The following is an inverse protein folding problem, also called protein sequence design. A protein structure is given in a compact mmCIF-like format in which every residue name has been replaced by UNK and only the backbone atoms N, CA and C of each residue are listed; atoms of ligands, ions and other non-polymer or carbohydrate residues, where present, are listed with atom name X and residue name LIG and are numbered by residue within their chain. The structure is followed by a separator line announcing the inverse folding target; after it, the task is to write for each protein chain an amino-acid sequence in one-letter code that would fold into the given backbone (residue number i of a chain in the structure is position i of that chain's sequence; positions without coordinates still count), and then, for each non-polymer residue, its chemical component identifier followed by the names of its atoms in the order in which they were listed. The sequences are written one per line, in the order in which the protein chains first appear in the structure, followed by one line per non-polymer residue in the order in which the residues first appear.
data_IF_537406000728
#
_entry.id   IF_537406000728
#
_cell.length_a   1.000
_cell.length_b   1.000
_cell.length_c   1.000
_cell.angle_alpha   90.00
_cell.angle_beta   90.00
_cell.angle_gamma   90.00
#
_symmetry.space_group_name_H-M   'P 1'
#
loop_
_entity.id
_entity.type
_entity.pdbx_description
1 polymer ?
#
# COMPACT_ATOMS: atom_id res chain seq x y z
N UNK A 1 0.39 -16.97 2.51
CA UNK A 1 -0.01 -15.88 1.46
C UNK A 1 1.11 -15.54 0.70
N UNK A 2 2.22 -16.86 0.93
CA UNK A 2 3.20 -15.97 0.06
C UNK A 2 2.97 -16.70 -1.44
N UNK A 3 2.64 -17.95 -1.63
CA UNK A 3 2.02 -19.06 -2.11
C UNK A 3 1.17 -18.25 -3.62
N UNK A 4 0.33 -17.60 -2.44
CA UNK A 4 -1.18 -16.35 -3.36
C UNK A 4 -0.19 -15.25 -4.01
N UNK A 5 0.43 -14.99 -3.34
CA UNK A 5 1.61 -14.14 -4.30
C UNK A 5 1.83 -14.22 -5.46
N UNK A 6 2.53 -15.48 -5.07
CA UNK A 6 2.94 -16.42 -6.42
C UNK A 6 2.07 -16.34 -7.69
N UNK A 7 1.26 -17.45 -7.19
CA UNK A 7 0.64 -17.57 -8.29
C UNK A 7 -0.55 -16.05 -9.05
N UNK A 8 -0.55 -15.17 -8.12
CA UNK A 8 -1.93 -14.11 -8.55
C UNK A 8 -0.93 -12.82 -9.11
N UNK A 9 0.77 -12.81 -8.94
CA UNK A 9 1.26 -11.66 -8.95
C UNK A 9 2.31 -12.30 -9.85
N UNK A 10 2.57 -13.13 -10.96
CA UNK A 10 3.83 -13.73 -11.51
C UNK A 10 4.61 -12.84 -12.35
N UNK A 11 4.18 -11.61 -12.20
CA UNK A 11 4.99 -10.44 -12.94
C UNK A 11 5.13 -9.45 -12.14
N UNK A 12 5.24 -9.82 -10.95
CA UNK A 12 5.43 -8.46 -9.79
C UNK A 12 4.37 -7.77 -9.50
N UNK A 13 4.55 -6.59 -9.05
CA UNK A 13 3.78 -5.66 -8.68
C UNK A 13 4.22 -4.07 -8.98
N UNK A 14 3.65 -3.51 -9.18
CA UNK A 14 3.90 -2.59 -9.97
C UNK A 14 3.01 -1.25 -9.43
N UNK A 15 2.24 -1.07 -8.52
CA UNK A 15 1.67 -0.58 -7.45
C UNK A 15 0.75 -1.10 -6.39
N UNK A 16 1.54 -0.98 -4.76
CA UNK A 16 0.62 -1.30 -3.88
C UNK A 16 0.28 -0.22 -3.03
N UNK A 17 -1.42 -0.54 -2.51
CA UNK A 17 -1.93 0.27 -1.89
C UNK A 17 -2.00 -0.30 -0.21
N UNK A 18 -0.69 0.38 0.36
CA UNK A 18 -0.67 -0.24 1.86
C UNK A 18 -1.61 0.31 3.20
N UNK A 19 -2.21 -0.37 3.19
CA UNK A 19 -3.48 -0.24 4.11
C UNK A 19 -2.62 -1.57 5.48
N UNK A 20 -2.06 -2.00 5.22
CA UNK A 20 -2.23 -3.49 6.43
C UNK A 20 -0.62 -3.21 7.09
N UNK A 21 0.64 -3.00 6.48
CA UNK A 21 1.79 -3.26 6.99
C UNK A 21 1.81 -4.89 7.10
N UNK A 22 2.29 -5.36 8.22
CA UNK A 22 3.07 -6.28 8.93
C UNK A 22 3.69 -7.72 7.52
N UNK A 23 3.07 -8.88 7.72
CA UNK A 23 3.57 -10.09 6.89
C UNK A 23 3.01 -9.74 5.12
N UNK A 24 1.80 -8.46 5.29
CA UNK A 24 1.26 -8.05 4.10
C UNK A 24 2.46 -7.71 3.27
N UNK A 25 2.79 -6.62 3.83
CA UNK A 25 3.96 -5.77 3.50
C UNK A 25 4.94 -6.25 3.62
N UNK A 26 5.66 -7.58 3.97
CA UNK A 26 7.26 -8.25 3.78
C UNK A 26 7.10 -8.93 2.48
N UNK A 27 5.73 -9.33 2.28
CA UNK A 27 5.45 -10.36 1.09
C UNK A 27 5.64 -9.51 -0.18
N UNK A 28 4.73 -8.22 0.28
CA UNK A 28 4.97 -7.28 -1.52
C UNK A 28 6.35 -6.91 -1.51
N UNK A 29 6.74 -6.15 -0.87
CA UNK A 29 8.05 -5.62 -0.88
C UNK A 29 9.12 -5.61 -1.64
N UNK A 30 9.67 -7.15 -1.44
CA UNK A 30 10.30 -7.71 -2.56
C UNK A 30 10.04 -8.42 -4.05
N UNK A 31 8.54 -8.17 -4.24
CA UNK A 31 7.78 -8.91 -5.25
C UNK A 31 7.75 -7.20 -6.05
N UNK A 32 8.10 -5.73 -5.47
CA UNK A 32 7.19 -4.84 -6.52
C UNK A 32 8.29 -4.63 -7.64
N UNK A 33 8.08 -4.48 -8.74
CA UNK A 33 8.82 -4.16 -10.12
C UNK A 33 9.84 -2.67 -9.78
N UNK A 34 10.68 -2.80 -10.93
CA UNK A 34 11.64 -1.42 -10.95
C UNK A 34 10.15 -0.47 -11.36
N UNK A 35 10.80 0.92 -10.85
CA UNK A 35 9.71 2.37 -11.02
C UNK A 35 8.43 1.75 -10.57
N UNK A 36 8.62 0.94 -9.61
CA UNK A 36 7.07 0.53 -9.04
C UNK A 36 6.54 1.95 -7.80
N UNK A 37 5.46 1.77 -7.07
CA UNK A 37 5.26 2.58 -6.31
C UNK A 37 4.12 2.03 -5.42
N UNK A 38 4.82 2.75 -4.02
CA UNK A 38 3.95 2.09 -3.03
C UNK A 38 3.00 3.41 -2.33
N UNK A 39 1.63 3.25 -2.54
CA UNK A 39 1.06 4.36 -1.52
C UNK A 39 0.40 3.96 0.08
N UNK A 40 1.34 4.81 0.74
CA UNK A 40 1.44 4.71 1.94
C UNK A 40 0.16 5.19 2.52
N UNK A 41 -1.19 4.30 2.74
CA UNK A 41 -2.60 5.10 3.32
C UNK A 41 -2.35 4.70 5.08
N UNK A 42 -2.22 3.50 5.25
CA UNK A 42 -1.83 3.06 6.58
C UNK A 42 -1.30 1.81 6.85
N UNK A 43 -1.37 1.38 8.11
CA UNK A 43 -0.58 -0.05 8.64
C UNK A 43 -1.18 -0.52 10.06
N UNK A 44 -2.75 -1.48 9.73
CA UNK A 44 -3.56 -1.38 11.16
C UNK A 44 -2.74 -2.63 11.37
N UNK A 45 -1.99 -3.30 10.87
CA UNK A 45 -1.70 -5.01 11.62
C UNK A 45 -0.55 -4.33 12.98
N UNK A 46 0.26 -2.76 13.06
CA UNK A 46 0.56 -2.37 13.50
C UNK A 46 0.25 -1.18 14.36
N UNK A 47 -1.31 -1.02 14.58
CA UNK A 47 -1.70 0.32 15.31
C UNK A 47 -1.36 -0.10 16.47
N UNK A 48 -1.59 -1.03 16.99
CA UNK A 48 -1.85 -1.93 18.75
C UNK A 48 -0.57 -2.43 19.19
N UNK A 49 0.56 -2.20 18.25
CA UNK A 49 1.92 -2.66 18.83
C UNK A 49 2.57 -1.53 19.97
N UNK A 50 3.19 -2.39 21.22
CA UNK A 50 3.50 -1.44 21.80
C UNK A 50 5.19 -1.38 21.64
N UNK A 51 6.14 -2.16 20.78
CA UNK A 51 7.48 -1.89 20.22
C UNK A 51 6.98 -1.67 18.82
N UNK A 52 7.92 -0.72 17.98
CA UNK A 52 8.02 -0.42 16.52
C UNK A 52 9.22 -1.70 16.28
N UNK A 53 8.11 -2.16 15.08
CA UNK A 53 8.45 -3.59 14.18
C UNK A 53 9.87 -3.26 13.10
N UNK A 54 10.78 -3.95 12.83
CA UNK A 54 11.87 -4.35 12.17
C UNK A 54 10.65 -3.88 10.81
N UNK A 55 11.30 -3.00 9.81
CA UNK A 55 10.90 -2.79 8.48
C UNK A 55 11.68 -3.56 7.58
N UNK A 56 11.09 -2.88 5.97
CA UNK A 56 11.81 -3.61 5.39
C UNK A 56 13.70 -3.02 4.84
N UNK A 57 14.06 -3.54 3.87
CA UNK A 57 15.38 -3.20 3.65
C UNK A 57 15.37 -2.12 2.58
N UNK A 58 15.54 -0.82 2.88
CA UNK A 58 15.39 0.00 2.34
C UNK A 58 16.09 0.92 1.11
N UNK A 59 17.17 -0.78 0.80
CA UNK A 59 18.28 -0.61 -0.42
C UNK A 59 17.66 -0.86 -1.15
N UNK A 60 16.43 -1.65 -1.31
CA UNK A 60 15.88 -2.01 -2.27
C UNK A 60 14.90 -0.75 -2.90
N UNK A 61 14.55 0.10 -2.70
CA UNK A 61 14.25 1.18 -2.96
C UNK A 61 15.20 1.97 -4.07
N UNK A 62 16.42 2.27 -3.77
CA UNK A 62 17.51 2.11 -4.77
C UNK A 62 17.56 1.24 -5.65
N UNK A 63 17.44 0.47 -5.31
CA UNK A 63 17.96 -0.67 -6.69
C UNK A 63 16.66 -0.90 -7.64
N UNK A 64 15.46 -0.70 -7.05
CA UNK A 64 14.50 -0.43 -7.61
C UNK A 64 13.96 0.66 -8.19
N UNK A 65 14.66 2.00 -7.73
CA UNK A 65 14.18 2.84 -8.16
C UNK A 65 12.71 3.21 -7.68
N UNK A 66 11.98 3.15 -6.44
CA UNK A 66 10.66 2.86 -5.85
C UNK A 66 10.47 3.96 -5.65
N UNK A 67 9.21 4.61 -5.42
CA UNK A 67 8.60 5.57 -5.05
C UNK A 67 7.57 5.02 -3.96
N UNK A 68 7.99 5.65 -3.19
CA UNK A 68 6.93 5.58 -2.01
C UNK A 68 6.74 6.53 -1.47
N UNK A 69 5.37 7.01 -1.19
CA UNK A 69 4.49 8.18 -0.75
C UNK A 69 3.60 7.85 0.63
N UNK A 70 3.21 8.52 1.63
CA UNK A 70 2.60 8.32 2.39
C UNK A 70 1.85 9.34 2.34
N UNK A 71 0.51 9.14 2.82
CA UNK A 71 -1.12 10.17 2.58
C UNK A 71 -2.26 10.40 3.38
N UNK A 72 -3.10 11.68 3.67
CA UNK A 72 -4.08 11.25 4.96
C UNK A 72 -5.11 11.55 3.61
N UNK A 73 -6.18 10.79 3.88
CA UNK A 73 -7.71 11.30 2.77
C UNK A 73 -8.05 12.94 3.51
N UNK A 74 -7.62 12.93 4.51
CA UNK A 74 -8.44 14.63 4.80
C UNK A 74 -7.42 15.70 4.38
N UNK A 75 -6.50 15.84 3.97
CA UNK A 75 -5.23 16.77 3.45
C UNK A 75 -5.72 17.18 1.97
N UNK A 76 -6.10 16.16 1.00
CA UNK A 76 -6.82 16.23 -0.33
C UNK A 76 -8.63 16.08 -0.70
N UNK A 77 -8.55 15.39 0.63
CA UNK A 77 -9.74 14.60 0.36
C UNK A 77 -11.11 15.53 0.16
N UNK A 78 -10.90 16.30 0.87
CA UNK A 78 -12.57 16.62 1.61
C UNK A 78 -13.29 18.35 0.25
N UNK A 79 -12.47 18.36 -0.21
CA UNK A 79 -13.26 19.01 -1.86
C UNK A 79 -13.75 17.98 -2.63
N UNK A 80 -13.28 16.84 -2.69
CA UNK A 80 -13.66 15.80 -3.38
C UNK A 80 -14.68 15.08 -2.78
N UNK A 81 -15.31 14.77 -1.47
CA UNK A 81 -16.25 14.45 -0.69
C UNK A 81 -17.48 14.27 -1.38
N UNK A 82 -18.39 15.54 -1.76
CA UNK A 82 -19.83 15.67 -2.31
C UNK A 82 -19.88 14.86 -3.38
N UNK A 83 -18.55 14.81 -4.46
CA UNK A 83 -18.52 13.63 -5.77
C UNK A 83 -18.35 12.71 -5.02
N UNK A 84 -17.28 12.04 -4.50
CA UNK A 84 -17.31 10.95 -3.63
C UNK A 84 -18.58 10.32 -3.40
N UNK A 85 -19.39 11.19 -2.63
CA UNK A 85 -20.86 10.36 -1.72
C UNK A 85 -21.81 10.51 -2.80
N UNK A 86 -21.28 11.01 -4.22
CA UNK A 86 -22.86 11.10 -4.77
C UNK A 86 -22.66 9.89 -5.78
N UNK A 87 -21.36 9.57 -6.20
CA UNK A 87 -20.91 7.99 -7.22
C UNK A 87 -20.90 6.42 -6.45
N UNK A 88 -21.02 6.79 -4.99
CA UNK A 88 -20.45 5.58 -4.04
C UNK A 88 -22.70 5.30 -3.87
N UNK A 89 -23.56 6.70 -3.74
CA UNK A 89 -24.82 6.39 -3.41
C UNK A 89 -25.52 5.65 -4.63
N UNK A 90 -24.67 6.23 -6.24
CA UNK A 90 -25.03 5.38 -7.07
C UNK A 90 -24.66 4.08 -7.69
N UNK A 91 -23.48 3.48 -6.89
CA UNK A 91 -23.44 2.34 -6.92
C UNK A 91 -24.01 1.45 -5.94
N UNK A 92 -24.33 2.13 -4.55
CA UNK A 92 -25.29 1.19 -3.78
C UNK A 92 -26.68 1.23 -4.16
N UNK A 93 -27.10 1.49 -5.09
CA UNK A 93 -28.65 1.25 -5.35
C UNK A 93 -28.69 -0.25 -6.07
#
# INVERSE_FOLDING_TARGET
LRAEFDAHCPRGIDVYWENVGGEVQREVFPRMNDFGRMVMCGMIAEYNDTQIRPGPNLMAVVRKRLRIQGFIVSDSGWPRYPQFRREMLGWMR
#
